data_IF_945074818341
#
_entry.id   IF_945074818341
#
_cell.length_a   1.000
_cell.length_b   1.000
_cell.length_c   1.000
_cell.angle_alpha   90.00
_cell.angle_beta   90.00
_cell.angle_gamma   90.00
#
_symmetry.space_group_name_H-M   'P 1'
#
loop_
_entity.id
_entity.type
_entity.pdbx_description
1 polymer ?
#
# COMPACT_ATOMS: atom_id res chain seq x y z
N UNK A 1 -5.74 12.33 20.78
CA UNK A 1 -4.94 11.99 19.66
C UNK A 1 -4.04 10.28 20.14
N UNK A 2 -3.40 9.78 19.75
CA UNK A 2 -2.99 8.56 20.13
C UNK A 2 -0.80 9.00 19.70
N UNK A 3 -0.37 8.27 20.80
CA UNK A 3 0.75 8.88 20.24
C UNK A 3 1.24 7.64 19.42
N UNK A 4 2.61 8.26 19.07
CA UNK A 4 3.35 7.82 18.10
C UNK A 4 3.54 6.31 18.23
N UNK A 5 4.05 5.90 19.15
CA UNK A 5 4.35 4.52 19.12
C UNK A 5 2.98 3.71 19.50
N UNK A 6 1.80 3.91 19.63
CA UNK A 6 0.73 3.25 19.60
C UNK A 6 -0.10 3.26 18.70
N UNK A 7 0.23 4.43 17.45
CA UNK A 7 -0.18 4.15 15.92
C UNK A 7 0.67 2.98 15.14
N UNK A 8 2.22 3.25 16.03
CA UNK A 8 3.19 1.88 15.05
C UNK A 8 2.85 0.59 15.45
N UNK A 9 2.60 0.50 16.66
CA UNK A 9 1.38 -0.84 17.14
C UNK A 9 0.72 -1.67 16.59
N UNK A 10 -0.27 -0.40 15.95
CA UNK A 10 -1.76 -0.81 15.43
C UNK A 10 -1.28 -0.57 13.75
N UNK A 11 -0.24 -0.15 13.16
CA UNK A 11 0.25 -0.37 12.56
C UNK A 11 1.00 -2.03 12.34
N UNK A 12 1.38 -2.45 13.07
CA UNK A 12 2.14 -3.86 12.82
C UNK A 12 1.00 -5.25 12.90
N UNK A 13 -0.16 -4.71 13.85
CA UNK A 13 -1.44 -5.37 13.50
C UNK A 13 -2.41 -5.43 12.40
N UNK A 14 -2.05 -4.05 11.41
CA UNK A 14 -3.00 -4.39 10.18
C UNK A 14 -2.24 -4.96 8.85
N UNK A 15 -0.88 -4.21 9.00
CA UNK A 15 -0.33 -4.05 7.59
C UNK A 15 -0.62 -5.74 6.74
N UNK A 16 -1.01 -6.79 7.05
CA UNK A 16 -1.08 -7.31 6.36
C UNK A 16 -3.05 -7.36 5.49
N UNK A 17 -3.69 -7.01 6.26
CA UNK A 17 -5.12 -6.55 6.24
C UNK A 17 -5.91 -7.48 6.71
N UNK A 18 -4.82 -8.33 7.67
CA UNK A 18 -5.74 -9.25 8.43
C UNK A 18 -6.85 -9.13 9.40
N UNK A 19 -7.35 -7.75 9.66
CA UNK A 19 -7.81 -7.21 10.81
C UNK A 19 -8.23 -6.38 10.02
N UNK A 20 -9.54 -6.86 9.14
CA UNK A 20 -10.85 -5.76 8.24
C UNK A 20 -11.37 -5.64 8.85
N UNK A 21 -11.22 -5.59 10.62
CA UNK A 21 -12.80 -5.12 10.99
C UNK A 21 -12.27 -3.34 11.80
N UNK A 22 -11.22 -3.34 11.41
CA UNK A 22 -10.64 -2.19 12.27
C UNK A 22 -10.02 -1.22 11.12
N UNK A 23 -10.03 -1.58 9.74
CA UNK A 23 -9.88 -0.60 8.78
C UNK A 23 -10.81 0.52 9.24
N UNK A 24 -11.66 0.73 9.26
CA UNK A 24 -12.47 1.87 9.63
C UNK A 24 -11.83 2.89 10.77
N UNK A 25 -11.25 2.51 11.83
CA UNK A 25 -10.59 2.96 12.65
C UNK A 25 -9.03 3.65 12.03
N UNK A 26 -8.47 3.93 10.90
CA UNK A 26 -7.35 4.13 10.67
C UNK A 26 -7.49 5.44 9.68
N UNK A 27 -6.80 6.26 9.71
CA UNK A 27 -6.38 7.30 8.88
C UNK A 27 -6.22 7.39 7.80
N UNK A 28 -5.05 6.38 7.25
CA UNK A 28 -4.93 6.36 5.94
C UNK A 28 -4.61 4.77 5.70
N UNK A 29 -5.03 4.32 4.47
CA UNK A 29 -4.94 2.83 4.07
C UNK A 29 -4.35 2.87 2.59
N UNK A 30 -2.85 2.56 2.77
CA UNK A 30 -2.50 1.79 1.47
C UNK A 30 -2.21 0.96 0.83
N UNK A 31 -2.89 0.62 -0.65
CA UNK A 31 -2.96 -0.32 -1.18
C UNK A 31 -1.88 -0.33 -2.71
N UNK A 32 -2.15 -1.80 -2.80
CA UNK A 32 -0.87 -2.04 -3.68
C UNK A 32 -0.23 -3.72 -3.86
N UNK A 33 0.56 -3.64 -4.87
CA UNK A 33 0.77 -4.84 -5.13
C UNK A 33 2.18 -5.60 -4.45
N UNK A 34 2.54 -6.41 -4.20
CA UNK A 34 3.49 -6.49 -3.24
C UNK A 34 5.24 -5.66 -3.69
N UNK A 35 5.57 -5.53 -3.11
CA UNK A 35 7.05 -5.10 -2.82
C UNK A 35 6.61 -3.37 -3.47
N UNK A 36 5.58 -2.70 -3.39
CA UNK A 36 5.89 -0.95 -3.52
C UNK A 36 5.67 0.07 -2.34
N UNK A 37 6.42 -0.78 -1.13
CA UNK A 37 7.05 -0.14 -0.36
C UNK A 37 5.54 0.42 0.60
N UNK A 38 4.92 -0.43 0.77
CA UNK A 38 3.53 -0.30 1.77
C UNK A 38 4.09 -0.22 3.13
N UNK A 39 4.69 -0.99 3.79
CA UNK A 39 5.21 -1.14 5.18
C UNK A 39 6.19 -0.28 5.50
N UNK A 40 7.08 -0.16 4.65
CA UNK A 40 7.92 1.26 4.99
C UNK A 40 7.54 2.31 4.83
N UNK A 41 6.45 2.90 4.62
CA UNK A 41 5.76 4.16 4.46
C UNK A 41 4.05 4.13 5.25
N UNK A 42 4.58 3.19 5.60
CA UNK A 42 3.23 2.68 6.83
C UNK A 42 3.64 3.11 8.09
N UNK A 43 4.93 2.73 8.63
CA UNK A 43 5.86 2.50 9.61
C UNK A 43 6.30 4.28 10.07
N UNK A 44 6.27 4.72 8.59
CA UNK A 44 6.88 6.05 8.40
C UNK A 44 6.22 6.93 9.08
N UNK A 45 4.66 6.87 8.61
CA UNK A 45 3.08 7.66 8.37
C UNK A 45 2.76 7.11 10.47
N UNK A 46 2.83 6.23 10.71
CA UNK A 46 2.39 5.97 12.19
C UNK A 46 3.60 6.43 13.04
N UNK A 47 4.75 6.94 13.11
CA UNK A 47 5.57 7.61 13.70
C UNK A 47 5.41 8.78 13.78
N UNK A 48 4.55 9.49 12.48
CA UNK A 48 3.93 10.60 12.38
C UNK A 48 2.91 10.75 13.25
N UNK A 49 2.36 9.54 13.99
CA UNK A 49 0.85 9.98 14.12
C UNK A 49 -0.13 9.39 13.69
N UNK A 50 0.04 9.07 12.20
CA UNK A 50 -1.33 8.60 11.49
C UNK A 50 -1.81 6.99 11.63
N UNK A 51 -2.52 6.63 12.24
CA UNK A 51 -2.59 5.32 11.97
C UNK A 51 -3.14 4.51 10.33
N UNK A 52 -2.03 3.52 9.81
CA UNK A 52 -2.20 3.40 8.35
C UNK A 52 -2.52 1.81 8.52
N UNK A 53 -3.17 1.50 7.67
CA UNK A 53 -3.50 -0.01 7.53
C UNK A 53 -2.78 -0.50 5.79
N UNK A 54 -2.51 -1.65 5.93
CA UNK A 54 -2.21 -1.99 4.48
C UNK A 54 -3.02 -3.20 3.83
N UNK A 55 -3.30 -2.63 2.87
CA UNK A 55 -3.64 -3.93 1.95
C UNK A 55 -3.54 -4.37 0.87
N UNK A 56 -2.45 -5.70 1.25
CA UNK A 56 -1.75 -6.49 -0.46
C UNK A 56 -2.87 -6.48 -1.15
N UNK A 57 -2.30 -5.91 -2.45
CA UNK A 57 -3.70 -6.67 -4.04
C UNK A 57 -2.86 -7.68 -4.55
N UNK A 58 -3.31 -8.31 -4.77
CA UNK A 58 -3.36 -9.78 -5.25
C UNK A 58 -4.09 -9.84 -6.72
N UNK A 59 -5.53 -9.05 -6.27
CA UNK A 59 -6.58 -9.09 -7.55
C UNK A 59 -7.76 -8.07 -6.88
N UNK A 60 -9.03 -8.33 -7.65
CA UNK A 60 -9.99 -7.35 -7.07
C UNK A 60 -10.86 -7.72 -5.99
N UNK A 61 -10.77 -9.20 -5.65
CA UNK A 61 -11.25 -9.63 -4.51
C UNK A 61 -10.25 -9.73 -2.89
N UNK A 62 -9.08 -9.01 -3.18
CA UNK A 62 -8.74 -8.72 -1.95
C UNK A 62 -9.02 -7.72 -1.51
N UNK A 63 -9.87 -6.50 -2.38
CA UNK A 63 -10.17 -5.50 -1.79
C UNK A 63 -11.71 -5.78 -0.71
N UNK A 64 -11.87 -5.17 0.50
CA UNK A 64 -13.03 -5.64 1.15
C UNK A 64 -13.55 -4.22 0.41
N UNK A 65 -15.52 -4.61 0.02
CA UNK A 65 -16.41 -4.16 0.04
C UNK A 65 -16.32 -2.87 0.50
N UNK A 66 -16.34 -2.48 1.76
CA UNK A 66 -17.10 -1.78 2.70
C UNK A 66 -16.06 -0.74 2.18
N UNK A 67 -14.76 -0.99 1.67
CA UNK A 67 -13.39 0.43 1.64
C UNK A 67 -14.26 1.25 -0.17
N UNK A 68 -14.80 -0.01 -0.59
CA UNK A 68 -15.65 1.02 -1.42
C UNK A 68 -16.71 1.86 -1.59
N UNK A 69 -17.43 1.94 -0.37
CA UNK A 69 -18.36 2.99 -0.03
C UNK A 69 -17.78 3.92 0.13
N UNK A 70 -18.93 5.06 -0.47
CA UNK A 70 -18.77 6.18 -0.19
C UNK A 70 -18.85 6.88 1.27
N UNK A 71 -19.30 6.27 2.08
CA UNK A 71 -19.29 7.02 3.28
C UNK A 71 -18.01 6.48 4.37
N UNK A 72 -17.40 5.64 3.43
CA UNK A 72 -16.16 5.04 4.22
C UNK A 72 -14.67 6.17 4.62
N UNK A 73 -14.30 6.19 5.61
CA UNK A 73 -13.61 7.45 6.16
C UNK A 73 -12.18 8.13 6.04
N UNK A 74 -11.60 6.64 6.05
CA UNK A 74 -10.20 6.81 5.85
C UNK A 74 -9.52 6.91 4.75
N UNK A 75 -8.99 8.12 4.38
CA UNK A 75 -7.84 8.07 3.02
C UNK A 75 -7.54 7.18 2.75
N UNK A 76 -7.51 6.88 1.30
CA UNK A 76 -7.07 5.25 0.88
C UNK A 76 -6.35 5.70 -0.46
N UNK A 77 -5.33 5.85 -0.86
CA UNK A 77 -3.64 5.76 -1.92
C UNK A 77 -3.24 4.76 -2.28
N UNK A 78 -3.53 4.56 -3.13
CA UNK A 78 -2.82 3.40 -4.35
C UNK A 78 -1.20 3.95 -4.21
N UNK A 79 -0.61 2.56 -4.93
CA UNK A 79 1.17 2.94 -4.38
C UNK A 79 1.04 2.19 -6.12
N UNK A 80 2.38 2.51 -6.54
CA UNK A 80 2.46 1.67 -8.09
C UNK A 80 3.50 1.77 -8.23
N UNK A 81 4.43 1.16 -8.82
CA UNK A 81 5.89 1.25 -9.39
C UNK A 81 5.71 0.54 -10.75
N UNK A 82 7.17 1.01 -11.46
CA UNK A 82 7.42 0.42 -12.82
C UNK A 82 7.13 -0.80 -13.00
N UNK A 83 6.77 -1.57 -13.53
CA UNK A 83 7.00 -3.39 -13.51
C UNK A 83 8.20 -3.64 -13.83
N UNK A 84 9.41 -2.99 -14.79
CA UNK A 84 10.77 -3.62 -14.53
C UNK A 84 11.63 -3.11 -13.11
N UNK A 85 11.36 -2.03 -12.54
CA UNK A 85 11.65 -2.08 -11.09
C UNK A 85 11.34 -2.81 -9.96
N UNK A 86 9.92 -3.26 -9.68
CA UNK A 86 9.39 -4.32 -9.46
C UNK A 86 9.81 -5.81 -9.49
N UNK A 87 10.17 -6.03 -10.56
CA UNK A 87 10.50 -7.63 -11.47
C UNK A 87 12.46 -7.24 -10.47
N UNK A 88 13.46 -6.27 -10.28
CA UNK A 88 14.34 -6.15 -10.24
C UNK A 88 14.35 -7.27 -8.73
N UNK A 89 13.40 -5.48 -8.03
CA UNK A 89 13.00 -5.74 -6.33
C UNK A 89 12.91 -7.08 -5.64
N UNK A 90 11.94 -7.97 -6.58
CA UNK A 90 11.11 -9.08 -6.14
C UNK A 90 12.51 -10.71 -6.05
N UNK A 91 13.10 -9.96 -7.47
CA UNK A 91 13.96 -10.88 -7.92
C UNK A 91 14.86 -11.20 -6.86
N UNK A 92 15.25 -10.08 -6.53
CA UNK A 92 16.58 -9.82 -5.24
C UNK A 92 16.74 -10.20 -3.34
N UNK A 93 15.07 -9.76 -3.75
CA UNK A 93 14.72 -10.64 -2.43
C UNK A 93 14.81 -12.25 -2.38
N UNK A 94 14.11 -12.82 -3.78
CA UNK A 94 13.96 -14.45 -3.59
C UNK A 94 15.46 -14.59 -3.38
N UNK A 95 16.45 -14.03 -4.22
CA UNK A 95 17.98 -14.48 -4.27
C UNK A 95 18.54 -14.57 -2.94
N UNK A 96 17.53 -13.19 -1.86
CA UNK A 96 18.67 -12.68 -0.62
C UNK A 96 17.77 -13.97 0.65
N UNK A 97 17.29 -14.26 0.25
CA UNK A 97 16.03 -15.52 0.96
C UNK A 97 16.47 -17.09 0.68
N UNK A 98 17.48 -16.85 -0.85
CA UNK A 98 17.74 -18.21 -1.23
C UNK A 98 16.67 -19.21 -1.67
N UNK A 99 15.64 -18.52 -1.85
CA UNK A 99 14.70 -19.46 -2.12
C UNK A 99 14.61 -19.71 -4.36
N UNK A 100 14.14 -20.83 -4.39
CA UNK A 100 13.99 -20.97 -5.96
C UNK A 100 13.10 -20.16 -6.26
N UNK A 101 13.60 -20.07 -7.57
CA UNK A 101 12.42 -18.39 -8.34
C UNK A 101 11.02 -18.97 -8.62
N UNK A 102 9.94 -18.10 -8.05
CA UNK A 102 8.48 -18.51 -8.12
C UNK A 102 8.35 -17.71 -9.58
N UNK A 103 7.81 -18.95 -10.41
CA UNK A 103 7.90 -18.36 -11.64
C UNK A 103 6.51 -17.39 -12.45
N UNK A 104 5.60 -17.25 -11.18
CA UNK A 104 5.09 -15.86 -11.45
C UNK A 104 5.47 -14.82 -11.02
N UNK A 105 5.69 -14.84 -9.47
CA UNK A 105 6.57 -13.49 -8.80
C UNK A 105 7.82 -13.03 -8.98
N UNK A 106 7.94 -13.69 -10.26
CA UNK A 106 9.28 -12.81 -10.76
C UNK A 106 9.46 -13.15 -12.22
N UNK A 107 7.58 -13.08 -13.28
CA UNK A 107 7.76 -12.88 -14.23
C UNK A 107 7.59 -12.01 -14.48
N UNK A 108 8.14 -11.00 -15.72
CA UNK A 108 8.07 -9.44 -15.79
C UNK A 108 6.72 -9.37 -16.57
N UNK A 109 6.06 -10.04 -16.87
CA UNK A 109 4.87 -9.85 -17.75
C UNK A 109 3.71 -10.07 -17.25
N UNK A 110 3.63 -10.98 -15.68
CA UNK A 110 2.78 -11.16 -15.25
C UNK A 110 2.92 -10.08 -14.34
N UNK A 111 4.21 -9.47 -13.63
CA UNK A 111 4.22 -8.17 -12.94
C UNK A 111 3.39 -7.17 -13.54
N UNK A 112 3.31 -6.88 -15.16
CA UNK A 112 3.16 -5.51 -15.67
C UNK A 112 1.33 -5.98 -15.40
N UNK A 113 1.24 -7.24 -15.82
CA UNK A 113 -0.39 -7.43 -15.85
C UNK A 113 -0.69 -7.12 -14.67
N UNK A 114 -0.01 -7.28 -13.37
CA UNK A 114 -0.63 -7.21 -12.00
C UNK A 114 -0.68 -5.60 -11.94
N UNK A 115 0.86 -4.68 -11.95
CA UNK A 115 0.67 -3.00 -12.02
C UNK A 115 -0.14 -2.47 -12.82
N UNK A 116 -0.47 -3.13 -13.99
CA UNK A 116 -2.23 -2.66 -14.97
C UNK A 116 -3.40 -2.50 -13.98
N UNK A 117 -3.50 -3.97 -13.80
CA UNK A 117 -4.39 -3.89 -13.18
C UNK A 117 -4.65 -3.76 -11.58
N UNK A 118 -3.89 -3.29 -10.77
CA UNK A 118 -4.20 -2.08 -9.98
C UNK A 118 -4.06 -0.90 -10.58
N UNK A 119 -3.55 -0.69 -11.42
CA UNK A 119 -4.25 1.27 -11.65
C UNK A 119 -5.50 1.04 -11.78
N UNK A 120 -5.81 0.24 -12.83
CA UNK A 120 -7.41 0.24 -13.58
C UNK A 120 -8.30 0.64 -11.61
N UNK A 121 -7.77 -0.77 -11.00
CA UNK A 121 -8.95 -0.52 -9.82
C UNK A 121 -8.66 0.86 -8.97
N UNK A 122 -7.32 1.38 -8.77
CA UNK A 122 -7.54 2.19 -8.42
C UNK A 122 -7.85 3.75 -8.95
N UNK A 123 -8.13 3.69 -10.39
CA UNK A 123 -8.79 4.39 -11.13
C UNK A 123 -10.78 4.30 -11.21
N UNK A 124 -11.16 3.28 -10.99
CA UNK A 124 -12.33 2.71 -10.97
C UNK A 124 -12.87 3.23 -9.64
N UNK A 125 -12.27 3.40 -8.56
CA UNK A 125 -12.76 4.07 -7.09
C UNK A 125 -12.56 5.26 -6.94
N UNK A 126 -11.56 5.66 -8.04
CA UNK A 126 -10.90 7.81 -7.77
C UNK A 126 -9.94 7.77 -6.52
N UNK A 127 -9.44 6.62 -6.45
CA UNK A 127 -8.30 6.94 -5.28
C UNK A 127 -6.87 7.52 -5.92
N UNK A 128 -6.18 8.37 -5.01
CA UNK A 128 -5.14 8.82 -5.61
C UNK A 128 -4.16 7.99 -5.60
N UNK A 129 -3.22 7.43 -6.49
CA UNK A 129 -2.14 7.25 -6.79
C UNK A 129 -0.83 7.83 -6.96
N UNK A 130 0.07 7.21 -6.65
CA UNK A 130 1.53 7.30 -6.07
C UNK A 130 2.32 6.50 -6.74
N UNK A 131 3.19 6.86 -7.02
CA UNK A 131 4.27 6.04 -8.71
C UNK A 131 5.49 6.59 -7.52
N UNK A 132 5.74 5.26 -7.13
CA UNK A 132 6.98 5.19 -6.11
C UNK A 132 8.08 4.83 -6.46
N UNK A 133 8.46 4.65 -7.73
CA UNK A 133 9.64 4.43 -8.43
C UNK A 133 11.00 5.06 -8.29
N UNK A 134 10.82 6.52 -8.07
CA UNK A 134 11.76 7.18 -8.10
C UNK A 134 12.04 7.89 -6.71
N UNK A 135 11.25 7.53 -5.67
CA UNK A 135 10.29 8.30 -4.62
C UNK A 135 11.64 7.39 -3.14
N UNK A 136 11.80 8.12 -2.41
CA UNK A 136 12.52 7.77 -1.13
C UNK A 136 10.91 7.15 -0.23
N UNK A 137 10.77 6.80 1.14
CA UNK A 137 9.64 6.72 1.91
C UNK A 137 9.62 7.81 1.91
N UNK A 138 10.23 9.37 2.74
CA UNK A 138 10.00 10.46 3.02
C UNK A 138 9.20 11.17 1.96
N UNK A 139 9.37 11.14 1.03
CA UNK A 139 9.04 11.93 -0.03
C UNK A 139 7.85 11.02 -0.57
N UNK A 140 7.04 9.63 0.02
CA UNK A 140 6.29 9.19 -0.38
C UNK A 140 5.24 9.50 0.11
N UNK A 141 5.65 9.55 1.79
CA UNK A 141 5.05 9.36 2.80
C UNK A 141 4.39 11.11 2.75
N UNK A 142 5.43 12.03 2.50
CA UNK A 142 4.77 13.66 2.48
C UNK A 142 3.52 14.00 1.38
N UNK A 143 4.13 12.88 0.54
CA UNK A 143 2.63 12.91 -0.92
C UNK A 143 1.25 12.20 -0.01
N UNK A 144 1.52 11.44 0.50
CA UNK A 144 0.34 10.87 1.24
C UNK A 144 -0.22 11.63 2.41
N UNK A 145 0.78 12.50 3.18
CA UNK A 145 0.23 13.47 4.08
C UNK A 145 -0.26 14.23 3.73
N UNK A 146 -0.23 15.17 2.82
CA UNK A 146 -0.44 16.37 1.81
C UNK A 146 -1.59 15.67 1.13
N UNK A 147 -2.04 14.33 0.65
CA UNK A 147 -3.04 13.93 0.02
C UNK A 147 -4.40 13.92 1.20
N UNK A 148 -4.13 13.27 2.55
CA UNK A 148 -4.53 13.40 3.53
C UNK A 148 -5.29 15.07 4.03
N UNK A 149 -4.36 15.27 4.22
CA UNK A 149 -4.64 17.12 4.92
C UNK A 149 -5.54 17.72 3.54
N UNK A 150 -6.00 17.71 2.70
CA UNK A 150 -6.36 17.92 1.22
C UNK A 150 -8.10 17.20 1.53
N UNK A 151 -8.05 15.71 1.64
CA UNK A 151 -9.12 15.17 1.73
C UNK A 151 -9.89 15.58 3.07
N UNK A 152 -9.45 15.87 4.53
CA UNK A 152 -10.12 16.49 5.56
C UNK A 152 -10.44 18.01 5.74
N UNK A 153 -9.82 18.90 4.92
CA UNK A 153 -10.27 20.14 5.16
C UNK A 153 -11.95 20.36 4.92
#
# INVERSE_FOLDING_TARGET
>A
TQSRSSAASDVYKRQDGNQTDDLEKSDIILLGVSRTSKTPTSIYLANKGYKTSNIPLVNEKSIPTRITNKNFKPCIVGLTTEAERLFDIRKNRLNSLKENESTEYTNLEKIKEEVENSKKIFRKNQWPTIDVTRKSVEETAASIIKIYEIKNR
#
